data_IF_868671216762
#
_entry.id   IF_868671216762
#
_cell.length_a   1.000
_cell.length_b   1.000
_cell.length_c   1.000
_cell.angle_alpha   90.00
_cell.angle_beta   90.00
_cell.angle_gamma   90.00
#
_symmetry.space_group_name_H-M   'P 1'
#
loop_
_entity.id
_entity.type
_entity.pdbx_description
1 polymer ?
#
# COMPACT_ATOMS: atom_id res chain seq x y z
N UNK A 1 14.51 -29.85 7.57
CA UNK A 1 14.35 -29.92 5.85
C UNK A 1 15.81 -29.42 5.00
N UNK A 2 16.21 -30.47 4.24
CA UNK A 2 17.60 -29.92 3.38
C UNK A 2 17.60 -28.72 2.87
N UNK A 3 18.70 -28.34 2.85
CA UNK A 3 19.36 -26.93 2.19
C UNK A 3 19.92 -27.54 0.74
N UNK A 4 18.80 -26.35 -0.70
CA UNK A 4 19.33 -26.54 -1.69
C UNK A 4 19.97 -24.92 -2.50
N UNK A 5 20.80 -25.61 -3.16
CA UNK A 5 21.41 -24.50 -3.79
C UNK A 5 20.97 -24.42 -5.37
N UNK A 6 21.55 -23.78 -6.45
CA UNK A 6 20.83 -23.30 -7.96
C UNK A 6 21.59 -24.63 -8.35
N UNK A 7 22.87 -25.24 -8.18
CA UNK A 7 23.21 -26.31 -8.64
C UNK A 7 22.56 -27.04 -8.84
N UNK A 8 22.45 -27.28 -7.50
CA UNK A 8 21.33 -28.88 -6.82
C UNK A 8 19.98 -29.17 -7.47
N UNK A 9 19.65 -27.94 -8.07
CA UNK A 9 17.92 -27.59 -8.56
C UNK A 9 18.35 -27.95 -10.68
N UNK A 10 19.56 -27.68 -10.60
CA UNK A 10 20.13 -27.85 -12.05
C UNK A 10 20.03 -26.71 -12.78
N UNK A 11 19.79 -25.27 -12.13
CA UNK A 11 19.90 -24.39 -12.60
C UNK A 11 21.00 -23.30 -12.83
N UNK A 12 21.22 -22.67 -13.90
CA UNK A 12 22.52 -22.35 -14.50
C UNK A 12 22.17 -20.59 -13.26
N UNK A 13 23.70 -20.60 -12.52
CA UNK A 13 23.95 -19.09 -12.01
C UNK A 13 23.74 -17.85 -12.77
N UNK A 14 24.15 -18.26 -13.82
CA UNK A 14 24.25 -17.01 -14.42
C UNK A 14 22.97 -16.09 -15.26
N UNK A 15 22.01 -17.06 -14.89
CA UNK A 15 20.42 -16.48 -15.26
C UNK A 15 19.91 -15.58 -13.84
N UNK A 16 20.28 -15.95 -12.70
CA UNK A 16 19.56 -15.58 -11.45
C UNK A 16 20.73 -14.48 -10.89
N UNK A 17 19.81 -13.58 -9.53
CA UNK A 17 20.31 -13.46 -8.82
C UNK A 17 20.46 -11.55 -9.61
N UNK A 18 21.58 -10.86 -8.60
CA UNK A 18 21.76 -9.38 -8.84
C UNK A 18 22.19 -8.82 -10.11
N UNK A 19 22.75 -10.01 -10.89
CA UNK A 19 23.65 -9.47 -12.33
C UNK A 19 22.75 -9.83 -13.37
N UNK A 20 21.27 -10.55 -13.15
CA UNK A 20 20.87 -11.03 -14.56
C UNK A 20 19.19 -10.39 -14.17
N UNK A 21 18.79 -9.58 -13.19
CA UNK A 21 17.94 -8.77 -12.98
C UNK A 21 17.60 -7.85 -14.18
N UNK A 22 16.59 -7.41 -14.41
CA UNK A 22 16.13 -6.46 -15.58
C UNK A 22 15.67 -5.25 -14.96
N UNK A 23 15.15 -5.21 -13.46
CA UNK A 23 15.33 -3.87 -12.82
C UNK A 23 15.90 -3.89 -11.49
N UNK A 24 16.37 -2.44 -11.43
CA UNK A 24 17.20 -2.55 -9.82
C UNK A 24 15.71 -1.42 -9.40
N UNK A 25 16.31 -1.52 -7.64
CA UNK A 25 15.30 -0.88 -7.06
C UNK A 25 16.39 0.62 -6.50
N UNK A 26 15.45 1.70 -6.78
CA UNK A 26 15.84 3.24 -6.58
C UNK A 26 15.82 3.64 -5.40
N UNK A 27 14.97 3.21 -5.33
CA UNK A 27 14.60 4.05 -3.69
C UNK A 27 13.32 2.73 -3.31
N UNK A 28 13.33 2.73 -1.80
CA UNK A 28 12.32 2.12 -1.15
C UNK A 28 11.92 3.48 -0.22
N UNK A 29 10.67 3.96 0.01
CA UNK A 29 9.99 4.85 0.56
C UNK A 29 8.31 4.09 1.42
N UNK A 30 8.41 4.39 2.34
CA UNK A 30 7.17 4.09 3.68
C UNK A 30 6.02 5.21 2.39
N UNK A 31 5.32 3.94 2.34
CA UNK A 31 3.91 5.40 2.14
C UNK A 31 3.73 6.07 2.73
N UNK A 32 2.77 7.26 2.42
CA UNK A 32 2.39 8.24 3.05
C UNK A 32 1.46 7.75 4.08
N UNK A 33 1.56 8.70 5.85
CA UNK A 33 0.25 8.25 6.60
C UNK A 33 -0.91 8.64 6.27
N UNK A 34 -1.66 8.17 6.53
CA UNK A 34 -3.01 8.66 6.59
C UNK A 34 -3.55 9.63 7.02
N UNK A 35 -4.13 10.96 6.27
CA UNK A 35 -4.90 11.71 6.92
C UNK A 35 -5.48 11.53 8.92
N UNK A 36 -5.33 12.16 9.24
CA UNK A 36 -6.10 12.00 10.81
C UNK A 36 -7.75 12.12 10.02
N UNK A 37 -8.82 11.45 10.91
CA UNK A 37 -9.85 11.16 10.29
C UNK A 37 -10.28 13.21 10.90
N UNK A 38 -11.76 13.23 10.95
CA UNK A 38 -12.61 14.10 11.09
C UNK A 38 -13.92 14.01 12.10
N UNK A 39 -14.02 15.05 13.19
CA UNK A 39 -15.02 14.68 13.70
C UNK A 39 -15.86 15.64 13.55
N UNK A 40 -17.26 15.78 13.23
CA UNK A 40 -18.41 16.40 12.66
C UNK A 40 -19.28 16.75 13.83
N UNK A 41 -19.14 18.39 14.09
CA UNK A 41 -19.60 19.20 14.80
C UNK A 41 -21.72 19.39 14.46
N UNK A 42 -22.05 19.63 15.33
CA UNK A 42 -23.71 19.90 15.47
C UNK A 42 -24.28 19.98 16.40
N UNK A 43 -25.58 20.40 16.70
CA UNK A 43 -26.08 20.37 18.31
C UNK A 43 -27.28 19.37 18.08
N UNK A 44 -27.73 18.80 16.93
CA UNK A 44 -28.55 16.98 16.76
C UNK A 44 -27.60 16.14 16.21
N UNK A 45 -28.06 14.83 16.70
CA UNK A 45 -27.66 13.84 15.68
C UNK A 45 -27.94 13.47 14.32
N UNK A 46 -29.32 14.07 14.26
CA UNK A 46 -29.61 14.15 12.37
C UNK A 46 -28.89 15.16 11.63
N UNK A 47 -28.07 16.41 12.74
CA UNK A 47 -27.19 17.54 11.95
C UNK A 47 -25.64 16.72 11.42
N UNK A 48 -25.71 15.72 12.46
CA UNK A 48 -24.34 15.14 12.27
C UNK A 48 -24.29 14.08 11.33
N UNK A 49 -25.32 13.49 10.84
CA UNK A 49 -25.38 12.24 9.94
C UNK A 49 -25.55 12.82 8.72
N UNK A 50 -26.34 13.96 8.50
CA UNK A 50 -26.64 14.58 7.28
C UNK A 50 -25.41 15.48 6.69
N UNK A 51 -24.39 16.10 7.58
CA UNK A 51 -23.29 16.58 6.71
C UNK A 51 -21.95 15.22 6.74
N UNK A 52 -22.29 14.18 7.59
CA UNK A 52 -21.43 12.85 6.88
C UNK A 52 -21.94 12.03 6.35
N UNK A 53 -23.53 11.88 5.57
CA UNK A 53 -23.38 11.67 4.19
C UNK A 53 -23.39 12.80 3.21
N UNK A 54 -22.60 13.94 3.01
CA UNK A 54 -22.75 14.63 1.70
C UNK A 54 -21.37 14.65 1.87
N UNK A 55 -20.11 14.69 2.92
CA UNK A 55 -18.83 14.54 3.33
C UNK A 55 -18.14 13.36 2.52
N UNK A 56 -18.83 12.33 3.02
CA UNK A 56 -18.78 10.79 1.92
C UNK A 56 -19.17 11.15 0.31
N UNK A 57 -20.33 11.73 0.27
CA UNK A 57 -20.78 11.73 -1.24
C UNK A 57 -19.70 12.25 -1.98
N UNK A 58 -19.11 13.70 -1.40
CA UNK A 58 -18.52 14.53 -2.08
C UNK A 58 -17.19 14.65 -2.14
N UNK A 59 -16.57 13.85 -1.11
CA UNK A 59 -14.89 13.93 -1.02
C UNK A 59 -14.89 12.73 -0.50
N UNK A 60 -15.37 11.40 -0.32
CA UNK A 60 -14.77 10.07 0.09
C UNK A 60 -15.06 9.48 -1.60
N UNK A 61 -14.66 9.56 -2.77
CA UNK A 61 -14.18 9.52 -3.89
C UNK A 61 -12.84 8.87 -3.85
N UNK A 62 -12.78 8.23 -2.85
CA UNK A 62 -11.20 7.25 -2.20
C UNK A 62 -10.42 7.03 -3.78
N UNK A 63 -9.28 7.37 -3.44
CA UNK A 63 -8.46 6.89 -4.05
C UNK A 63 -8.17 5.54 -4.25
#
# INVERSE_FOLDING_TARGET
MEEKNLAGLGLNPAEFGLSARKLTIVKLAPPPDRKAGRIIDGDSPESKAAELARLLHEEAKAL
#
